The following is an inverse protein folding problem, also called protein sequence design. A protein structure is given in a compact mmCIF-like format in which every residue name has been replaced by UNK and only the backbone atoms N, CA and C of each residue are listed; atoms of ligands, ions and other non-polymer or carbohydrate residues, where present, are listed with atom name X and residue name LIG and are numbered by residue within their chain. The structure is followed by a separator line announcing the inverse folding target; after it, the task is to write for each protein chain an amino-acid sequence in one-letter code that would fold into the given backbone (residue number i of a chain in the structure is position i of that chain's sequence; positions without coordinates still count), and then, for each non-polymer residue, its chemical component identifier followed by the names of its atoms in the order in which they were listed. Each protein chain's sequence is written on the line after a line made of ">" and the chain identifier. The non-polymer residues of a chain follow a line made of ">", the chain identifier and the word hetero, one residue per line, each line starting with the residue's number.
data_IF_427987485595
#
_entry.id   IF_427987485595
#
_cell.length_a   1.000
_cell.length_b   1.000
_cell.length_c   1.000
_cell.angle_alpha   90.00
_cell.angle_beta   90.00
_cell.angle_gamma   90.00
#
_symmetry.space_group_name_H-M   'P 1'
#
loop_
_entity.id
_entity.type
_entity.pdbx_description
1 polymer ?
#
# COMPACT_ATOMS: atom_id res chain seq x y z
N UNK A 1 -37.48 44.35 74.16
CA UNK A 1 -35.96 45.34 74.16
C UNK A 1 -36.14 46.59 73.81
N UNK A 2 -36.31 46.04 72.30
CA UNK A 2 -36.39 47.54 71.51
C UNK A 2 -37.70 48.35 72.10
N UNK A 3 -39.03 47.75 72.25
CA UNK A 3 -39.92 48.76 73.07
C UNK A 3 -39.78 49.18 74.39
N UNK A 4 -38.49 48.59 74.99
CA UNK A 4 -38.57 49.35 76.41
C UNK A 4 -37.31 49.37 76.99
N UNK A 5 -36.19 48.95 76.00
CA UNK A 5 -35.01 49.78 76.37
C UNK A 5 -34.21 50.44 75.32
N UNK A 6 -33.82 49.97 74.03
CA UNK A 6 -33.20 50.43 72.99
C UNK A 6 -33.80 51.73 72.36
N UNK A 7 -35.54 51.78 72.40
CA UNK A 7 -36.07 52.59 71.50
C UNK A 7 -35.69 53.37 70.37
N UNK A 8 -34.85 52.18 69.25
CA UNK A 8 -34.20 52.39 67.98
C UNK A 8 -35.36 52.78 67.17
N UNK A 9 -35.17 53.38 66.28
CA UNK A 9 -36.20 54.13 64.82
C UNK A 9 -36.59 52.99 63.68
N UNK A 10 -37.42 52.08 63.45
CA UNK A 10 -37.32 51.06 62.70
C UNK A 10 -37.21 51.62 61.24
N UNK A 11 -35.96 51.28 60.33
CA UNK A 11 -35.75 51.87 59.34
C UNK A 11 -36.54 51.42 57.93
N UNK A 12 -37.27 52.41 57.15
CA UNK A 12 -38.02 51.71 55.64
C UNK A 12 -37.31 51.14 55.20
N UNK A 13 -38.06 50.38 54.45
CA UNK A 13 -37.57 49.08 53.75
C UNK A 13 -36.65 49.43 52.42
N UNK A 14 -36.67 50.90 51.95
CA UNK A 14 -35.95 51.28 50.89
C UNK A 14 -34.89 51.65 51.73
N UNK A 15 -34.25 51.81 52.95
CA UNK A 15 -33.19 52.48 53.72
C UNK A 15 -32.17 51.25 53.80
N UNK A 16 -32.57 49.56 53.41
CA UNK A 16 -32.03 48.57 54.11
C UNK A 16 -31.49 48.18 52.67
N UNK A 17 -30.00 47.72 52.91
CA UNK A 17 -29.44 47.54 51.88
C UNK A 17 -30.00 45.86 51.26
N UNK A 18 -29.65 45.95 49.55
CA UNK A 18 -30.47 44.77 48.96
C UNK A 18 -29.14 43.21 49.06
N UNK A 19 -30.35 42.19 49.44
CA UNK A 19 -29.31 40.49 50.43
C UNK A 19 -29.62 40.62 48.47
N UNK A 20 -27.87 40.37 47.81
CA UNK A 20 -27.36 39.44 47.28
C UNK A 20 -27.99 37.59 47.19
N UNK A 21 -28.79 37.19 46.51
CA UNK A 21 -28.95 35.76 46.23
C UNK A 21 -27.62 35.07 45.97
N UNK A 22 -26.58 34.51 46.68
CA UNK A 22 -25.78 33.03 45.79
C UNK A 22 -26.42 32.43 44.93
N UNK A 23 -25.47 32.08 43.90
CA UNK A 23 -25.96 31.11 42.74
C UNK A 23 -25.27 29.83 43.22
N UNK A 24 -26.44 28.55 44.09
CA UNK A 24 -25.36 27.62 44.50
C UNK A 24 -25.83 26.42 43.83
N UNK A 25 -26.20 26.45 42.42
CA UNK A 25 -26.30 25.14 41.54
C UNK A 25 -25.79 25.96 39.68
N UNK A 26 -24.62 24.75 39.49
CA UNK A 26 -24.71 25.47 38.06
C UNK A 26 -25.12 24.05 36.99
N UNK A 27 -26.02 24.62 36.09
CA UNK A 27 -26.39 23.67 34.86
C UNK A 27 -25.40 22.63 34.63
N UNK A 28 -25.72 21.48 34.57
CA UNK A 28 -25.26 20.53 34.16
C UNK A 28 -25.51 20.33 32.68
N UNK A 29 -24.48 20.04 31.87
CA UNK A 29 -24.38 19.71 30.59
C UNK A 29 -25.07 18.61 30.49
N UNK A 30 -25.63 18.44 29.12
CA UNK A 30 -26.86 16.52 28.77
C UNK A 30 -25.09 16.33 27.90
N UNK A 31 -25.02 15.25 28.46
CA UNK A 31 -24.59 13.96 27.45
C UNK A 31 -25.30 13.04 27.04
N UNK A 32 -25.54 12.93 25.66
CA UNK A 32 -26.03 11.60 24.88
C UNK A 32 -25.82 10.09 24.90
N UNK A 33 -24.35 10.57 24.97
CA UNK A 33 -23.57 9.17 25.27
C UNK A 33 -23.33 8.80 27.00
N UNK A 34 -24.04 8.81 27.70
CA UNK A 34 -23.72 8.75 29.21
C UNK A 34 -23.84 7.24 29.42
N UNK A 35 -23.02 6.70 29.47
CA UNK A 35 -23.48 5.09 29.96
C UNK A 35 -24.07 4.57 31.03
N UNK A 36 -24.18 5.30 32.18
CA UNK A 36 -25.18 5.50 33.09
C UNK A 36 -26.52 6.16 32.97
N UNK A 37 -26.99 6.25 31.90
CA UNK A 37 -28.38 6.80 31.69
C UNK A 37 -28.66 6.25 30.01
N UNK A 38 -27.46 5.80 28.89
CA UNK A 38 -28.58 5.27 27.86
C UNK A 38 -27.98 3.58 27.72
N UNK A 39 -27.11 3.18 28.92
CA UNK A 39 -26.38 1.50 28.44
C UNK A 39 -25.28 1.70 27.52
N UNK A 40 -25.26 0.89 27.05
CA UNK A 40 -24.37 -0.01 26.14
C UNK A 40 -24.46 0.35 24.47
N UNK A 41 -23.84 0.65 24.24
CA UNK A 41 -23.96 0.65 22.25
C UNK A 41 -24.31 -0.33 21.82
N UNK A 42 -25.81 -0.23 21.66
CA UNK A 42 -26.12 -1.39 20.35
C UNK A 42 -25.44 -1.48 18.77
N UNK A 43 -25.39 -0.29 18.34
CA UNK A 43 -24.37 0.15 16.92
C UNK A 43 -22.87 -0.02 17.45
N UNK A 44 -22.70 -0.13 18.13
CA UNK A 44 -20.79 -0.59 18.10
C UNK A 44 -20.14 -1.26 17.43
N UNK A 45 -20.88 -1.92 16.25
CA UNK A 45 -20.07 -2.60 15.10
C UNK A 45 -20.55 -2.10 13.81
N UNK A 46 -21.38 -1.09 13.80
CA UNK A 46 -22.16 -0.16 12.93
C UNK A 46 -21.14 0.63 12.30
N UNK A 47 -20.43 0.79 11.06
CA UNK A 47 -19.38 1.56 10.57
C UNK A 47 -20.35 2.83 10.16
N UNK A 48 -19.60 3.76 10.26
CA UNK A 48 -20.44 5.35 9.53
C UNK A 48 -20.67 5.27 8.53
N UNK A 49 -21.68 5.83 7.66
CA UNK A 49 -21.85 6.05 6.43
C UNK A 49 -20.84 6.60 5.57
N UNK A 50 -20.21 7.56 6.15
CA UNK A 50 -19.17 8.54 5.79
C UNK A 50 -17.71 7.52 5.51
N UNK A 51 -17.45 6.75 6.43
CA UNK A 51 -16.61 5.68 6.19
C UNK A 51 -16.90 4.95 5.07
N UNK A 52 -18.09 4.28 4.83
CA UNK A 52 -18.19 3.43 4.03
C UNK A 52 -18.15 4.30 2.38
N UNK A 53 -18.57 5.17 2.13
CA UNK A 53 -18.60 6.05 0.93
C UNK A 53 -16.87 6.66 0.45
N UNK A 54 -16.36 7.14 1.50
CA UNK A 54 -14.64 7.23 1.42
C UNK A 54 -14.03 6.24 1.21
N UNK A 55 -14.24 5.03 1.50
CA UNK A 55 -14.07 3.59 1.16
C UNK A 55 -13.97 2.68 -0.06
N UNK A 56 -15.58 3.58 -0.45
CA UNK A 56 -16.08 3.22 -2.07
C UNK A 56 -14.93 3.92 -3.02
N UNK A 57 -14.90 5.02 -2.44
CA UNK A 57 -14.24 6.42 -3.65
C UNK A 57 -12.45 5.95 -3.70
N UNK A 58 -11.96 5.83 -2.81
CA UNK A 58 -10.79 5.28 -2.60
C UNK A 58 -10.52 3.94 -3.17
N UNK A 59 -11.57 2.90 -3.46
CA UNK A 59 -11.40 1.53 -3.81
C UNK A 59 -11.48 1.49 -5.60
N UNK A 60 -12.54 2.66 -6.11
CA UNK A 60 -12.93 2.90 -7.40
C UNK A 60 -11.26 3.56 -7.57
N UNK A 61 -10.81 4.95 -7.18
CA UNK A 61 -9.26 5.12 -7.35
C UNK A 61 -8.15 4.33 -7.51
N UNK A 62 -8.33 3.21 -6.99
CA UNK A 62 -7.48 2.43 -6.49
C UNK A 62 -7.34 1.28 -8.18
N UNK A 63 -8.82 0.91 -8.38
CA UNK A 63 -8.84 0.06 -9.32
C UNK A 63 -8.78 1.18 -10.41
N UNK A 64 -8.91 1.84 -10.31
CA UNK A 64 -8.12 2.86 -11.68
C UNK A 64 -6.82 3.12 -12.11
N UNK A 65 -6.36 3.62 -10.90
CA UNK A 65 -4.80 2.98 -10.94
C UNK A 65 -3.97 1.54 -11.59
N UNK A 66 -5.02 0.43 -11.04
CA UNK A 66 -4.39 -0.68 -11.00
C UNK A 66 -4.14 -1.04 -12.71
N UNK A 67 -5.64 -0.55 -13.06
CA UNK A 67 -6.13 -0.78 -14.48
C UNK A 67 -4.62 -0.26 -15.62
N UNK A 68 -4.69 1.38 -14.87
CA UNK A 68 -3.71 1.82 -15.98
C UNK A 68 -2.73 1.44 -16.15
N UNK A 69 -1.90 0.66 -14.89
CA UNK A 69 -0.85 0.21 -14.37
C UNK A 69 -0.61 -1.17 -15.33
N UNK A 70 -1.34 -1.80 -15.24
CA UNK A 70 -1.84 -2.91 -15.89
C UNK A 70 -1.43 -2.88 -17.33
N UNK A 71 -2.67 -2.04 -18.06
CA UNK A 71 -2.16 -1.56 -19.51
C UNK A 71 -1.24 -1.37 -20.00
N UNK A 72 -0.23 0.15 -19.41
CA UNK A 72 1.07 0.26 -19.16
C UNK A 72 2.33 -0.92 -19.37
N UNK A 73 1.61 -2.01 -18.64
CA UNK A 73 3.18 -3.21 -18.04
C UNK A 73 2.55 -4.25 -19.85
N UNK A 74 1.25 -4.13 -20.11
CA UNK A 74 1.19 -5.69 -20.94
C UNK A 74 1.64 -4.76 -22.21
N UNK A 75 1.17 -3.46 -22.53
CA UNK A 75 1.96 -2.88 -23.35
C UNK A 75 3.48 -2.30 -23.52
N UNK A 76 4.06 -2.40 -23.12
CA UNK A 76 5.53 -2.54 -23.09
C UNK A 76 6.24 -3.96 -22.70
N UNK A 77 5.88 -4.82 -22.56
CA UNK A 77 5.27 -6.11 -22.49
C UNK A 77 5.71 -7.00 -23.85
N UNK A 78 4.18 -6.33 -24.56
CA UNK A 78 3.94 -6.77 -25.71
C UNK A 78 5.00 -6.10 -26.76
N UNK A 79 5.27 -4.72 -26.80
CA UNK A 79 6.45 -4.55 -27.01
C UNK A 79 8.05 -5.29 -27.01
N UNK A 80 8.37 -5.38 -26.19
CA UNK A 80 9.11 -5.88 -25.57
C UNK A 80 9.43 -7.48 -26.74
N UNK A 81 8.44 -8.52 -26.34
CA UNK A 81 8.33 -9.58 -26.71
C UNK A 81 8.22 -9.79 -28.32
N UNK A 82 7.52 -8.58 -28.93
CA UNK A 82 7.55 -8.17 -30.70
C UNK A 82 9.26 -7.85 -30.65
N UNK A 83 9.84 -7.31 -30.04
CA UNK A 83 11.44 -6.96 -30.66
C UNK A 83 12.38 -8.41 -30.27
N UNK A 84 12.22 -8.98 -29.25
CA UNK A 84 12.60 -10.28 -28.75
C UNK A 84 12.36 -11.59 -29.96
N UNK A 85 11.55 -11.07 -30.56
CA UNK A 85 10.86 -12.10 -31.86
C UNK A 85 11.25 -11.71 -32.98
N UNK A 86 11.20 -10.55 -33.20
CA UNK A 86 12.22 -10.02 -34.65
C UNK A 86 14.04 -9.88 -34.81
N UNK A 87 14.57 -9.91 -32.92
CA UNK A 87 15.97 -10.22 -33.42
C UNK A 87 16.38 -11.81 -33.40
N UNK A 88 15.65 -12.36 -33.35
CA UNK A 88 15.53 -13.49 -33.05
C UNK A 88 16.61 -14.08 -31.78
N UNK A 89 16.46 -13.87 -30.79
CA UNK A 89 17.80 -13.51 -29.55
C UNK A 89 18.10 -14.96 -29.00
N UNK A 90 16.62 -15.95 -29.22
CA UNK A 90 16.56 -17.26 -28.24
C UNK A 90 17.25 -18.26 -29.40
N UNK A 91 18.04 -17.71 -30.47
CA UNK A 91 18.55 -18.29 -31.12
C UNK A 91 20.12 -17.85 -31.29
N UNK A 92 20.43 -17.27 -30.65
CA UNK A 92 21.78 -17.04 -30.35
C UNK A 92 22.52 -17.43 -29.15
N UNK A 93 23.61 -18.87 -29.12
CA UNK A 93 24.23 -19.22 -28.23
C UNK A 93 24.77 -18.12 -27.49
N UNK A 94 24.15 -18.23 -26.00
CA UNK A 94 25.12 -16.89 -25.49
C UNK A 94 26.03 -17.84 -24.59
N UNK A 95 26.40 -18.85 -24.96
CA UNK A 95 27.87 -19.71 -24.49
C UNK A 95 29.01 -19.75 -26.00
N UNK A 96 29.63 -19.63 -25.65
CA UNK A 96 31.15 -19.94 -26.92
C UNK A 96 30.82 -20.93 -27.54
N UNK A 97 29.60 -21.66 -27.72
CA UNK A 97 29.10 -23.16 -28.55
C UNK A 97 29.78 -23.10 -29.82
N UNK A 98 29.74 -21.17 -30.30
CA UNK A 98 30.45 -21.30 -31.68
C UNK A 98 31.99 -21.45 -31.65
N UNK A 99 32.60 -21.35 -30.17
CA UNK A 99 34.04 -21.90 -30.17
C UNK A 99 34.75 -23.54 -30.23
N UNK A 100 33.32 -23.95 -29.93
CA UNK A 100 33.65 -25.53 -29.84
C UNK A 100 33.79 -26.34 -31.91
N UNK A 101 34.61 -27.03 -32.04
CA UNK A 101 34.12 -27.51 -32.91
C UNK A 101 32.88 -28.36 -33.41
N UNK A 102 32.36 -29.00 -33.98
CA UNK A 102 31.40 -29.48 -34.53
C UNK A 102 32.36 -31.12 -34.24
N UNK A 103 31.15 -31.94 -33.04
CA UNK A 103 31.88 -33.22 -33.12
C UNK A 103 32.45 -34.21 -34.02
N UNK A 104 31.76 -33.95 -35.39
CA UNK A 104 32.44 -34.62 -36.17
C UNK A 104 33.52 -34.43 -36.82
N UNK A 105 34.01 -33.32 -36.95
CA UNK A 105 35.17 -32.85 -37.25
C UNK A 105 36.01 -33.20 -36.05
N UNK A 106 35.84 -32.82 -34.63
CA UNK A 106 36.68 -33.26 -33.88
C UNK A 106 37.13 -34.79 -33.88
N UNK A 107 36.31 -35.62 -34.05
CA UNK A 107 36.16 -37.09 -33.78
C UNK A 107 37.60 -37.53 -35.28
N UNK A 108 36.86 -37.02 -36.47
CA UNK A 108 37.99 -36.89 -37.87
C UNK A 108 39.68 -36.02 -37.36
N UNK A 109 39.35 -35.07 -36.60
CA UNK A 109 41.18 -34.92 -36.09
C UNK A 109 41.61 -35.69 -35.47
N UNK A 110 40.65 -36.07 -34.39
CA UNK A 110 41.63 -37.67 -33.50
C UNK A 110 41.68 -38.71 -34.15
N UNK A 111 40.81 -39.12 -34.76
CA UNK A 111 41.13 -40.37 -35.90
C UNK A 111 42.63 -39.95 -36.83
N UNK A 112 42.59 -39.18 -37.37
CA UNK A 112 43.88 -38.29 -38.19
C UNK A 112 45.26 -38.62 -37.31
N UNK A 113 45.26 -37.87 -36.20
CA UNK A 113 46.06 -37.53 -35.64
C UNK A 113 46.51 -39.56 -34.52
N UNK A 114 45.66 -40.17 -34.84
CA UNK A 114 46.05 -41.63 -33.97
C UNK A 114 46.60 -42.07 -35.09
N UNK A 115 46.63 -41.90 -36.37
CA UNK A 115 47.33 -42.45 -37.33
C UNK A 115 48.30 -41.22 -37.69
N UNK A 116 49.53 -41.49 -37.05
CA UNK A 116 50.63 -40.35 -37.54
C UNK A 116 51.06 -40.39 -39.20
N UNK A 117 51.16 -41.37 -39.64
CA UNK A 117 51.90 -41.63 -40.66
C UNK A 117 50.45 -41.57 -42.09
N UNK A 118 49.58 -41.41 -41.73
CA UNK A 118 48.32 -41.20 -42.48
C UNK A 118 48.59 -40.01 -43.70
N UNK A 119 49.01 -39.10 -43.24
CA UNK A 119 49.03 -38.43 -44.20
C UNK A 119 50.66 -38.55 -45.52
N UNK A 120 51.94 -39.52 -44.58
CA UNK A 120 52.45 -39.80 -45.57
C UNK A 120 51.98 -40.95 -46.70
N UNK A 121 51.15 -41.87 -45.89
CA UNK A 121 50.69 -43.06 -46.97
C UNK A 121 49.83 -42.07 -48.23
N UNK A 122 49.01 -41.24 -47.72
CA UNK A 122 47.92 -40.77 -48.45
C UNK A 122 48.95 -40.05 -49.60
N UNK A 123 49.13 -39.32 -49.18
CA UNK A 123 50.74 -38.32 -50.07
C UNK A 123 51.40 -39.34 -51.29
N UNK A 124 52.02 -40.29 -50.73
CA UNK A 124 52.22 -41.87 -51.49
C UNK A 124 51.73 -42.74 -52.13
N UNK A 125 50.11 -42.35 -52.01
CA UNK A 125 49.12 -43.49 -52.52
C UNK A 125 48.65 -42.52 -53.82
N UNK A 126 48.31 -41.62 -53.95
CA UNK A 126 48.04 -39.81 -54.62
C UNK A 126 49.07 -39.73 -55.72
N UNK A 127 50.35 -40.68 -55.62
CA UNK A 127 51.37 -40.34 -56.86
C UNK A 127 51.76 -41.75 -57.60
#
# INVERSE_FOLDING_TARGET
>A
DNDSVYFEKVPTLSSLPAVQGAIVAKPQPFDCHDPDVCGSDIFQKLVPLDAHLATSEYSEEKAKLLREIIELKENKNRELETFILCLQLNRVPLNNEYLRLPRELLDCCAAVTAHPNMNKELVSAMQ
#
